data_IF_144860603189
#
_entry.id   IF_144860603189
#
_cell.length_a   1.000
_cell.length_b   1.000
_cell.length_c   1.000
_cell.angle_alpha   90.00
_cell.angle_beta   90.00
_cell.angle_gamma   90.00
#
_symmetry.space_group_name_H-M   'P 1'
#
loop_
_entity.id
_entity.type
_entity.pdbx_description
1 polymer ?
#
# COMPACT_ATOMS: atom_id res chain seq x y z
N UNK A 1 -11.78 -9.05 5.37
CA UNK A 1 -11.16 -7.70 6.50
C UNK A 1 -10.93 -8.32 8.13
N UNK A 2 -11.56 -9.45 8.76
CA UNK A 2 -11.68 -9.96 9.48
C UNK A 2 -10.04 -9.95 10.05
N UNK A 3 -8.70 -10.45 9.17
CA UNK A 3 -7.47 -10.84 9.39
C UNK A 3 -7.05 -9.39 9.72
N UNK A 4 -7.59 -7.96 9.47
CA UNK A 4 -7.17 -7.04 9.84
C UNK A 4 -7.79 -6.59 11.33
N UNK A 5 -8.70 -7.13 11.55
CA UNK A 5 -9.19 -7.01 12.91
C UNK A 5 -8.56 -7.75 14.14
N UNK A 6 -8.24 -8.76 13.95
CA UNK A 6 -7.52 -9.51 14.35
C UNK A 6 -6.09 -9.14 14.98
N UNK A 7 -5.14 -8.82 13.55
CA UNK A 7 -4.00 -7.93 14.45
C UNK A 7 -4.14 -7.15 15.05
N UNK A 8 -5.60 -5.68 14.50
CA UNK A 8 -5.93 -4.77 15.59
C UNK A 8 -5.70 -4.88 16.82
N UNK A 9 -6.78 -6.10 16.92
CA UNK A 9 -6.92 -6.68 18.14
C UNK A 9 -5.52 -7.10 18.99
N UNK A 10 -5.03 -8.28 17.85
CA UNK A 10 -3.31 -8.91 18.89
C UNK A 10 -2.78 -7.53 19.20
N UNK A 11 -2.68 -6.61 18.98
CA UNK A 11 -1.45 -5.52 18.95
C UNK A 11 -2.19 -5.00 20.07
N UNK A 12 -3.52 -4.53 20.08
CA UNK A 12 -4.50 -3.69 20.92
C UNK A 12 -4.41 -4.50 23.06
N UNK A 13 -4.15 -5.71 21.97
CA UNK A 13 -4.34 -6.69 23.73
C UNK A 13 -3.26 -7.15 24.30
N UNK A 14 -2.20 -7.59 23.42
CA UNK A 14 -0.92 -8.01 23.23
C UNK A 14 0.39 -7.27 23.11
N UNK A 15 0.29 -6.27 22.51
CA UNK A 15 1.36 -5.50 21.68
C UNK A 15 1.72 -4.74 22.96
N UNK A 16 3.90 -4.68 23.00
CA UNK A 16 4.11 -4.30 23.87
C UNK A 16 4.74 -2.58 24.34
N UNK A 17 4.21 -2.04 24.28
CA UNK A 17 4.73 -0.58 24.68
C UNK A 17 6.14 -0.06 24.43
N UNK A 18 6.20 0.89 23.54
CA UNK A 18 7.22 1.32 22.52
C UNK A 18 7.47 2.56 22.54
N UNK A 19 8.37 3.79 22.96
CA UNK A 19 8.67 4.76 22.67
C UNK A 19 9.22 4.71 21.04
N UNK A 20 8.37 5.42 20.46
CA UNK A 20 8.68 5.87 18.83
C UNK A 20 9.26 7.20 18.55
N UNK A 21 9.57 7.44 17.19
CA UNK A 21 10.52 9.01 16.79
C UNK A 21 9.61 10.16 17.02
N UNK A 22 8.35 9.69 16.87
CA UNK A 22 7.21 10.86 17.32
C UNK A 22 7.01 11.58 18.74
N UNK A 23 7.36 10.69 19.58
CA UNK A 23 7.84 10.99 21.07
C UNK A 23 5.80 10.37 21.70
N UNK A 24 5.27 10.26 20.81
CA UNK A 24 3.52 9.80 21.13
C UNK A 24 4.18 7.90 21.89
N UNK A 25 4.82 7.15 21.26
CA UNK A 25 4.49 5.91 22.26
C UNK A 25 3.40 5.14 21.55
N UNK A 26 3.89 3.49 21.00
CA UNK A 26 2.82 2.78 20.44
C UNK A 26 3.05 1.64 21.14
N UNK A 27 2.24 0.72 21.40
CA UNK A 27 2.34 -0.42 21.29
C UNK A 27 1.97 -1.63 20.02
N UNK A 28 3.06 -2.28 20.10
CA UNK A 28 3.74 -2.94 18.86
C UNK A 28 3.98 -4.36 19.08
N UNK A 29 4.03 -4.90 17.94
CA UNK A 29 4.20 -6.41 17.93
C UNK A 29 5.59 -6.69 16.72
N UNK A 30 6.16 -7.55 16.57
CA UNK A 30 7.05 -7.61 15.75
C UNK A 30 6.90 -8.37 14.96
N UNK A 31 6.92 -8.55 13.45
CA UNK A 31 6.29 -9.75 12.78
C UNK A 31 4.92 -10.23 12.80
N UNK A 32 3.87 -10.19 11.87
CA UNK A 32 2.48 -10.38 11.31
C UNK A 32 2.54 -10.91 9.70
N UNK A 33 1.66 -11.62 9.65
CA UNK A 33 0.79 -11.86 7.93
C UNK A 33 -0.09 -11.96 8.40
N UNK A 34 -0.86 -11.24 6.86
CA UNK A 34 -2.43 -11.41 6.46
C UNK A 34 -2.20 -11.98 5.01
N UNK A 35 -3.27 -12.55 4.75
CA UNK A 35 -3.56 -12.91 3.50
C UNK A 35 -4.62 -12.57 2.91
N UNK A 36 -5.82 -12.65 1.74
CA UNK A 36 -6.20 -11.82 1.25
C UNK A 36 -6.55 -12.55 -0.37
N UNK A 37 -7.94 -13.42 -0.64
CA UNK A 37 -8.02 -13.87 -1.43
C UNK A 37 -8.62 -12.68 -2.58
N UNK A 38 -8.20 -12.32 -3.80
CA UNK A 38 -8.87 -11.25 -3.93
C UNK A 38 -9.76 -11.76 -5.12
N UNK A 39 -10.18 -13.29 -4.92
CA UNK A 39 -11.57 -13.37 -5.34
C UNK A 39 -12.40 -13.58 -4.60
N UNK A 40 -12.35 -13.19 -3.37
CA UNK A 40 -13.27 -13.11 -2.79
C UNK A 40 -13.89 -11.83 -2.44
N UNK A 41 -13.36 -10.65 -2.92
CA UNK A 41 -13.26 -9.49 -3.47
C UNK A 41 -12.04 -8.49 -2.44
N UNK A 42 -12.71 -7.23 -3.20
CA UNK A 42 -11.58 -6.15 -2.93
C UNK A 42 -11.24 -5.85 -1.10
N UNK A 43 -9.91 -5.93 -0.98
CA UNK A 43 -9.68 -6.03 0.88
C UNK A 43 -9.86 -4.20 1.26
N UNK A 44 -11.08 -3.65 0.90
CA UNK A 44 -11.04 -2.29 1.81
C UNK A 44 -12.22 -2.59 3.28
N UNK A 45 -10.62 -1.97 4.14
CA UNK A 45 -11.63 -1.65 5.01
C UNK A 45 -13.28 -1.37 5.36
N UNK A 46 -13.98 -1.93 5.74
CA UNK A 46 -15.72 -1.37 6.14
C UNK A 46 -15.72 -1.16 7.60
N UNK A 47 -15.55 -1.24 8.75
CA UNK A 47 -15.05 -0.93 9.68
C UNK A 47 -15.00 0.95 10.42
N UNK A 48 -14.69 1.32 8.88
CA UNK A 48 -14.55 2.91 8.74
C UNK A 48 -14.67 2.72 7.76
N UNK A 49 -14.69 4.54 7.10
CA UNK A 49 -14.85 4.92 5.70
C UNK A 49 -12.97 5.25 5.22
N UNK A 50 -12.98 4.49 4.40
CA UNK A 50 -11.66 4.87 3.72
C UNK A 50 -11.35 6.16 2.92
N UNK A 51 -10.52 6.74 2.46
CA UNK A 51 -10.37 7.76 1.71
C UNK A 51 -9.54 7.52 0.32
N UNK A 52 -11.24 6.46 -0.55
CA UNK A 52 -10.66 5.86 -1.60
C UNK A 52 -9.87 6.76 -2.45
N UNK A 53 -10.01 7.84 -2.96
CA UNK A 53 -9.77 9.10 -3.75
C UNK A 53 -8.10 8.96 -3.91
N UNK A 54 -7.74 9.26 -2.64
CA UNK A 54 -6.46 9.28 -2.22
C UNK A 54 -5.48 7.86 -2.54
N UNK A 55 -6.09 6.90 -2.43
CA UNK A 55 -5.51 5.69 -2.52
C UNK A 55 -5.39 5.27 -4.11
N UNK A 56 -6.14 5.71 -4.57
CA UNK A 56 -6.27 5.23 -6.06
C UNK A 56 -5.18 6.64 -6.51
N UNK A 57 -5.60 7.45 -6.39
CA UNK A 57 -4.18 8.86 -7.26
C UNK A 57 -2.72 8.97 -6.43
N UNK A 58 -2.28 8.06 -5.28
CA UNK A 58 -0.83 7.84 -4.81
C UNK A 58 -0.45 6.81 -5.48
N UNK A 59 -1.42 5.42 -5.78
CA UNK A 59 -1.00 4.68 -6.69
C UNK A 59 -0.62 5.10 -7.59
N UNK A 60 -1.31 6.02 -8.78
CA UNK A 60 -1.26 6.25 -9.98
C UNK A 60 0.49 7.11 -9.96
N UNK A 61 0.39 7.97 -9.13
CA UNK A 61 1.64 8.81 -8.60
C UNK A 61 2.85 8.02 -8.44
N UNK A 62 2.99 6.78 -7.71
CA UNK A 62 4.10 5.93 -7.72
C UNK A 62 4.47 5.31 -8.77
N UNK A 63 3.45 4.99 -9.16
CA UNK A 63 3.38 4.25 -10.92
C UNK A 63 3.89 5.56 -11.77
N UNK A 64 3.46 6.72 -11.67
CA UNK A 64 4.71 7.99 -12.93
C UNK A 64 5.65 7.53 -12.61
N UNK A 65 6.42 7.70 -11.31
CA UNK A 65 7.52 7.45 -11.02
C UNK A 65 7.84 8.90 -10.11
N UNK A 66 6.61 9.95 -10.26
CA UNK A 66 6.92 11.13 -9.37
C UNK A 66 7.30 11.11 -7.81
N UNK A 67 8.21 12.06 -7.70
CA UNK A 67 8.39 12.67 -6.40
C UNK A 67 7.97 14.23 -5.73
N UNK A 68 7.04 14.89 -6.40
CA UNK A 68 6.56 16.02 -5.90
C UNK A 68 5.13 15.99 -5.99
N UNK A 69 4.72 16.27 -4.28
CA UNK A 69 2.94 16.80 -4.57
C UNK A 69 2.22 16.94 -5.24
N UNK A 70 2.46 17.89 -6.37
CA UNK A 70 1.70 19.10 -7.17
C UNK A 70 0.72 18.03 -7.92
N UNK A 71 1.18 16.86 -7.69
CA UNK A 71 -0.09 15.59 -8.70
C UNK A 71 -1.03 15.60 -7.50
N UNK A 72 -0.59 15.36 -6.81
CA UNK A 72 -1.58 15.21 -5.60
C UNK A 72 -2.72 16.16 -5.21
N UNK A 73 -1.83 16.95 -5.17
CA UNK A 73 -2.45 18.67 -4.52
C UNK A 73 -3.67 18.74 -5.61
N UNK A 74 -3.12 18.98 -6.85
CA UNK A 74 -4.45 18.76 -7.81
C UNK A 74 -5.04 18.00 -8.08
N UNK A 75 -4.83 16.91 -7.48
CA UNK A 75 -6.22 15.73 -7.85
C UNK A 75 -6.83 16.15 -5.79
N UNK A 76 -7.10 16.91 -5.41
CA UNK A 76 -7.16 17.20 -3.97
C UNK A 76 -7.16 15.96 -2.92
N UNK A 77 -5.43 15.60 -2.91
CA UNK A 77 -4.62 14.53 -2.42
C UNK A 77 -3.76 15.29 -1.45
N UNK A 78 -4.14 15.39 0.09
CA UNK A 78 -3.12 15.81 0.38
C UNK A 78 -2.20 14.94 1.79
N UNK A 79 -2.44 13.82 1.13
CA UNK A 79 -1.75 12.69 2.05
C UNK A 79 0.36 12.68 2.44
N UNK A 80 0.41 13.96 2.04
CA UNK A 80 1.97 13.50 1.74
C UNK A 80 2.87 15.21 2.26
N UNK A 81 1.41 16.02 2.36
CA UNK A 81 1.97 17.33 3.07
C UNK A 81 2.73 17.91 4.08
N UNK A 82 3.12 16.95 5.37
CA UNK A 82 3.65 17.09 6.31
C UNK A 82 4.77 16.36 5.83
N UNK A 83 5.41 15.89 5.18
CA UNK A 83 6.88 15.13 5.02
C UNK A 83 7.22 16.12 3.64
N UNK A 84 6.92 16.73 2.82
CA UNK A 84 7.31 17.60 1.44
C UNK A 84 8.02 18.52 2.23
N UNK A 85 9.10 19.64 1.14
CA UNK A 85 10.07 20.61 1.72
C UNK A 85 9.12 21.62 1.23
N UNK A 86 9.62 22.97 0.93
CA UNK A 86 8.86 23.91 0.60
C UNK A 86 8.51 24.34 -1.15
N UNK A 87 9.22 23.18 -1.55
CA UNK A 87 8.52 23.22 -3.44
C UNK A 87 7.80 21.78 -3.48
N UNK A 88 7.29 21.04 -2.41
CA UNK A 88 6.75 20.04 -2.33
C UNK A 88 7.44 18.56 -2.76
N UNK A 89 8.39 18.52 -2.52
CA UNK A 89 9.51 17.44 -3.49
C UNK A 89 9.97 16.65 -1.63
N UNK A 90 9.30 15.27 -2.43
CA UNK A 90 9.59 14.16 -1.17
C UNK A 90 11.03 13.66 -1.15
N UNK A 91 12.54 13.69 -2.09
CA UNK A 91 12.85 13.11 -2.64
C UNK A 91 13.29 11.59 -3.33
N UNK A 92 14.25 10.82 -3.27
CA UNK A 92 13.99 9.71 -4.10
C UNK A 92 13.08 8.59 -3.62
N UNK A 93 11.64 9.21 -2.79
CA UNK A 93 10.72 8.35 -2.46
C UNK A 93 10.20 6.94 -3.38
N UNK A 94 9.12 6.36 -3.24
CA UNK A 94 8.57 5.40 -4.00
C UNK A 94 8.88 5.46 -5.03
N UNK A 95 8.30 6.31 -6.09
CA UNK A 95 8.06 6.71 -7.36
C UNK A 95 9.63 6.55 -8.28
N UNK A 96 10.24 7.54 -7.32
CA UNK A 96 11.47 7.30 -8.04
C UNK A 96 12.35 5.99 -7.82
N UNK A 97 12.11 5.58 -6.78
CA UNK A 97 12.25 3.65 -6.78
C UNK A 97 12.06 3.17 -7.63
N UNK A 98 10.81 2.70 -7.83
CA UNK A 98 10.38 1.92 -8.21
C UNK A 98 10.58 2.13 -10.09
N UNK A 99 10.57 3.72 -10.60
CA UNK A 99 10.35 3.58 -11.72
C UNK A 99 11.67 4.25 -12.81
N UNK A 100 13.33 4.43 -11.82
CA UNK A 100 14.10 5.20 -11.45
C UNK A 100 15.39 4.88 -10.71
N UNK A 101 15.07 3.63 -10.35
CA UNK A 101 16.27 3.56 -9.29
C UNK A 101 17.83 3.36 -9.96
N UNK A 102 18.40 4.03 -9.18
CA UNK A 102 19.92 4.79 -9.72
C UNK A 102 21.11 3.59 -9.96
N UNK A 103 21.43 3.47 -11.06
CA UNK A 103 22.78 2.50 -10.68
C UNK A 103 24.09 3.06 -10.85
N UNK A 104 24.93 2.19 -10.07
CA UNK A 104 26.33 2.92 -9.95
C UNK A 104 27.40 3.32 -11.47
N UNK A 105 27.17 2.75 -12.52
CA UNK A 105 27.31 3.05 -13.42
C UNK A 105 26.86 4.23 -14.50
N UNK A 106 25.62 4.77 -13.61
CA UNK A 106 25.35 5.83 -14.35
C UNK A 106 23.84 5.51 -14.90
N UNK A 107 22.81 6.01 -15.06
CA UNK A 107 21.44 5.94 -15.65
C UNK A 107 20.40 5.07 -14.41
N UNK A 108 19.55 4.24 -15.03
CA UNK A 108 18.45 4.20 -14.21
C UNK A 108 17.99 2.72 -14.56
N UNK A 109 16.97 1.71 -13.40
CA UNK A 109 16.27 0.55 -13.81
C UNK A 109 14.86 1.14 -13.41
N UNK A 110 13.73 0.62 -14.19
CA UNK A 110 12.56 0.67 -14.24
C UNK A 110 11.97 -0.70 -14.05
N UNK A 111 11.87 -0.64 -12.03
CA UNK A 111 11.58 -2.14 -11.37
C UNK A 111 10.02 -2.83 -12.24
N UNK A 112 9.08 -1.22 -12.36
CA UNK A 112 7.70 -1.82 -12.89
C UNK A 112 7.71 -2.23 -14.00
N UNK A 113 8.21 -1.41 -15.34
CA UNK A 113 8.12 -2.58 -16.57
C UNK A 113 8.82 -3.46 -16.47
N UNK A 114 10.09 -3.70 -15.84
CA UNK A 114 10.89 -4.99 -15.97
C UNK A 114 10.12 -6.27 -15.57
N UNK A 115 9.47 -5.96 -14.20
CA UNK A 115 8.20 -6.37 -13.86
C UNK A 115 7.49 -7.22 -14.45
N UNK A 116 6.53 -6.77 -15.06
CA UNK A 116 5.48 -6.83 -15.68
C UNK A 116 6.37 -7.25 -17.23
N UNK A 117 6.77 -7.10 -17.98
CA UNK A 117 7.85 -7.77 -18.89
C UNK A 117 8.56 -8.99 -18.62
N UNK A 118 8.94 -9.21 -17.40
CA UNK A 118 9.32 -10.72 -16.80
C UNK A 118 8.34 -11.76 -16.46
N UNK A 119 6.88 -11.07 -15.78
CA UNK A 119 5.84 -11.94 -15.34
C UNK A 119 4.88 -12.33 -16.66
N UNK A 120 5.27 -11.69 -18.27
CA UNK A 120 4.45 -12.20 -19.45
C UNK A 120 5.77 -13.05 -20.24
N UNK A 121 6.71 -12.66 -19.83
CA UNK A 121 8.24 -13.77 -20.38
C UNK A 121 7.90 -15.34 -19.37
N UNK A 122 8.47 -14.80 -18.38
CA UNK A 122 9.05 -15.74 -17.59
C UNK A 122 7.84 -16.05 -16.08
N UNK A 123 6.51 -16.50 -15.98
CA UNK A 123 5.63 -16.69 -15.04
C UNK A 123 6.07 -16.94 -13.79
N UNK A 124 6.86 -17.78 -13.87
CA UNK A 124 7.41 -19.38 -13.16
C UNK A 124 8.74 -18.42 -12.55
N UNK A 125 8.96 -17.29 -12.67
CA UNK A 125 10.28 -16.71 -11.92
C UNK A 125 10.15 -16.73 -10.47
N UNK A 126 11.21 -16.93 -9.75
CA UNK A 126 10.95 -16.27 -8.58
C UNK A 126 11.63 -15.35 -7.95
N UNK A 127 12.27 -14.26 -9.02
CA UNK A 127 12.48 -13.01 -8.79
C UNK A 127 11.53 -11.90 -9.16
N UNK A 128 10.46 -12.18 -9.80
CA UNK A 128 9.18 -10.87 -10.05
C UNK A 128 9.69 -10.09 -9.12
N UNK A 129 10.39 -9.29 -8.51
CA UNK A 129 10.87 -8.31 -7.17
C UNK A 129 10.50 -6.97 -7.50
N UNK A 130 10.06 -5.94 -6.78
CA UNK A 130 10.45 -4.90 -6.51
C UNK A 130 10.69 -3.99 -5.61
N UNK A 131 11.82 -3.09 -5.12
CA UNK A 131 12.67 -2.73 -3.79
C UNK A 131 12.29 -1.24 -3.93
N UNK A 132 11.84 -0.67 -2.76
CA UNK A 132 11.68 0.92 -2.55
C UNK A 132 12.99 1.00 -1.73
N UNK A 133 13.93 -0.14 -1.06
CA UNK A 133 15.20 0.25 0.12
C UNK A 133 16.05 0.20 -0.89
N UNK A 134 16.30 1.62 -0.85
CA UNK A 134 18.08 2.17 -1.53
C UNK A 134 18.43 2.50 -0.35
N UNK A 135 19.61 1.63 0.07
CA UNK A 135 20.63 1.89 1.41
C UNK A 135 21.43 3.23 0.52
N UNK A 136 21.32 3.67 -0.51
CA UNK A 136 22.36 4.70 -1.12
C UNK A 136 21.53 5.90 -1.12
N UNK A 137 20.71 6.26 -0.73
CA UNK A 137 19.27 7.13 -0.86
C UNK A 137 18.36 7.11 0.13
N UNK A 138 18.31 6.20 1.24
CA UNK A 138 17.41 6.64 2.12
C UNK A 138 16.96 7.63 3.14
N UNK A 139 18.20 8.06 3.69
CA UNK A 139 18.48 9.09 4.13
C UNK A 139 18.13 10.17 3.66
N UNK A 140 18.21 10.75 2.23
CA UNK A 140 17.44 11.64 1.05
C UNK A 140 15.95 11.62 0.82
N UNK A 141 15.25 10.72 1.59
CA UNK A 141 14.09 10.76 1.14
C UNK A 141 13.37 11.47 2.74
N UNK A 142 12.02 11.81 2.24
CA UNK A 142 11.20 13.28 3.68
C UNK A 142 10.89 11.74 4.36
N UNK A 143 10.32 10.80 3.56
CA UNK A 143 10.17 9.71 4.62
C UNK A 143 10.66 8.09 4.27
N UNK A 144 11.69 7.75 4.72
CA UNK A 144 12.09 6.57 4.17
C UNK A 144 11.13 5.16 4.07
N UNK A 145 10.66 4.56 3.21
CA UNK A 145 9.89 3.71 2.53
C UNK A 145 9.35 2.63 3.73
N UNK A 146 8.02 2.62 3.91
CA UNK A 146 7.38 1.58 4.98
C UNK A 146 6.96 0.18 4.25
N UNK A 147 6.60 0.46 2.92
CA UNK A 147 6.61 -0.68 2.30
C UNK A 147 7.98 -0.87 1.29
N UNK A 148 8.55 -1.39 1.95
CA UNK A 148 10.11 -1.92 1.28
C UNK A 148 10.23 -2.40 0.42
N UNK A 149 9.85 -3.58 -0.11
CA UNK A 149 9.74 -4.96 -0.57
C UNK A 149 8.23 -5.48 -1.15
N UNK A 150 8.45 -5.74 -2.53
CA UNK A 150 7.47 -6.78 -2.73
C UNK A 150 7.70 -7.72 -3.83
N UNK A 151 6.96 -8.81 -3.85
CA UNK A 151 7.27 -9.82 -4.81
C UNK A 151 6.09 -10.92 -5.73
N UNK A 152 6.00 -10.99 -6.65
CA UNK A 152 4.73 -11.75 -7.20
C UNK A 152 5.00 -12.91 -7.34
N UNK A 153 4.29 -13.14 -8.10
CA UNK A 153 3.83 -14.82 -8.26
C UNK A 153 3.09 -15.60 -8.82
N UNK A 154 3.09 -16.08 -9.83
CA UNK A 154 2.10 -16.58 -11.19
C UNK A 154 2.08 -18.22 -10.14
N UNK A 155 0.52 -18.66 -10.01
CA UNK A 155 0.25 -20.10 -10.26
C UNK A 155 -0.93 -20.40 -10.80
N UNK A 156 -1.53 -21.26 -11.89
CA UNK A 156 -3.02 -21.43 -11.90
C UNK A 156 -3.13 -20.57 -12.89
N UNK A 157 -2.38 -19.49 -13.43
CA UNK A 157 -3.17 -18.43 -14.20
C UNK A 157 -3.98 -17.19 -13.55
N UNK A 158 -3.15 -17.17 -11.91
CA UNK A 158 -3.14 -16.16 -10.92
C UNK A 158 -2.12 -15.56 -10.49
N UNK A 159 -1.92 -14.00 -10.56
CA UNK A 159 -1.27 -13.53 -10.40
C UNK A 159 -1.19 -12.85 -8.12
N UNK A 160 -0.67 -12.92 -7.80
CA UNK A 160 -0.38 -12.91 -6.27
C UNK A 160 0.60 -11.49 -6.10
N UNK A 161 0.60 -11.14 -4.87
CA UNK A 161 1.71 -10.58 -4.56
C UNK A 161 1.85 -10.26 -3.24
N UNK A 162 2.97 -10.47 -2.64
CA UNK A 162 3.75 -10.42 -1.18
C UNK A 162 3.97 -9.38 -1.41
N UNK A 163 3.40 -8.34 -0.25
CA UNK A 163 4.41 -7.11 0.53
C UNK A 163 5.02 -7.52 1.80
N UNK A 164 6.23 -6.77 1.91
CA UNK A 164 7.09 -6.85 3.37
C UNK A 164 7.30 -5.71 3.46
N UNK A 165 6.29 -4.92 4.44
CA UNK A 165 6.40 -3.78 5.52
C UNK A 165 7.00 -3.82 6.33
N UNK A 166 8.31 -2.89 6.47
CA UNK A 166 8.75 -2.81 8.00
C UNK A 166 8.55 -2.11 8.84
N UNK A 167 7.88 -1.17 8.90
CA UNK A 167 6.81 -0.10 10.11
C UNK A 167 5.17 -0.11 9.27
N UNK A 168 4.27 -0.13 10.25
CA UNK A 168 2.87 -0.16 10.22
C UNK A 168 2.33 0.64 10.97
N UNK A 169 1.67 1.44 11.09
CA UNK A 169 0.56 2.27 11.82
C UNK A 169 -0.50 1.53 11.13
N UNK A 170 -1.34 0.60 12.29
CA UNK A 170 -2.34 -0.14 12.14
C UNK A 170 -3.74 0.60 11.87
N UNK A 171 -3.42 1.78 12.25
CA UNK A 171 -4.56 2.48 12.71
C UNK A 171 -5.11 3.47 11.13
N UNK A 172 -4.08 4.42 10.96
CA UNK A 172 -4.12 5.11 9.52
C UNK A 172 -3.60 4.61 8.21
N UNK A 173 -2.48 3.58 8.21
CA UNK A 173 -1.50 3.56 7.31
C UNK A 173 -2.03 2.23 7.06
N UNK A 174 -2.36 1.19 7.59
CA UNK A 174 -2.44 -0.31 7.35
C UNK A 174 -3.77 -0.50 6.07
N UNK A 175 -4.76 0.23 6.43
CA UNK A 175 -5.81 0.00 5.77
C UNK A 175 -5.42 0.39 4.57
N UNK A 176 -4.60 1.50 4.60
CA UNK A 176 -4.79 2.40 3.07
C UNK A 176 -3.63 1.27 2.55
N UNK A 177 -2.70 0.91 3.00
CA UNK A 177 -1.75 -0.13 1.92
C UNK A 177 -2.66 -1.34 1.51
N UNK A 178 -3.35 -2.39 2.78
CA UNK A 178 -3.66 -3.34 1.63
C UNK A 178 -4.81 -2.85 0.25
N UNK A 179 -5.71 -1.65 0.05
CA UNK A 179 -6.14 -1.38 -0.62
C UNK A 179 -5.21 -1.04 -2.34
N UNK A 180 -4.01 -0.71 -1.66
CA UNK A 180 -3.20 0.28 -2.87
C UNK A 180 -2.24 -0.91 -3.15
N UNK A 181 -2.00 -1.82 -2.48
CA UNK A 181 -1.15 -3.02 -3.11
C UNK A 181 -2.62 -4.21 -3.59
N UNK A 182 -3.39 -4.59 -3.30
CA UNK A 182 -4.61 -5.46 -4.00
C UNK A 182 -4.97 -4.48 -4.99
N UNK A 183 -5.04 -3.23 -5.36
CA UNK A 183 -4.88 -2.32 -6.57
C UNK A 183 -4.26 -2.88 -7.69
N UNK A 184 -2.57 -2.77 -7.18
CA UNK A 184 -1.67 -2.45 -7.92
C UNK A 184 -1.41 -4.22 -8.05
N UNK A 185 -2.44 -5.11 -7.79
CA UNK A 185 -1.96 -6.64 -7.80
C UNK A 185 -3.24 -7.16 -9.43
N UNK A 186 -4.07 -6.35 -8.81
CA UNK A 186 -5.72 -6.18 -9.91
C UNK A 186 -4.99 -5.96 -11.57
N UNK A 187 -4.40 -4.53 -11.11
CA UNK A 187 -3.75 -3.48 -12.32
C UNK A 187 -2.97 -4.48 -12.98
N UNK A 188 -1.77 -5.02 -12.38
CA UNK A 188 -0.39 -5.88 -13.14
C UNK A 188 -1.53 -7.28 -13.47
N UNK A 189 -2.11 -8.05 -13.18
CA UNK A 189 -2.87 -9.15 -13.43
C UNK A 189 -4.02 -8.98 -15.02
N UNK A 190 -4.27 -7.88 -14.84
CA UNK A 190 -5.24 -7.60 -15.94
C UNK A 190 -4.01 -7.22 -17.47
N UNK A 191 -3.12 -6.00 -17.03
CA UNK A 191 -2.02 -5.94 -18.00
C UNK A 191 -1.23 -7.16 -18.65
N UNK A 192 -1.16 -8.21 -17.52
CA UNK A 192 -0.28 -9.18 -17.98
C UNK A 192 -1.60 -10.61 -18.13
N UNK A 193 -2.59 -10.41 -18.36
CA UNK A 193 -3.61 -11.61 -19.13
C UNK A 193 -3.76 -12.32 -17.96
N UNK A 194 -3.47 -12.18 -17.14
CA UNK A 194 -3.83 -13.33 -15.34
C UNK A 194 -4.80 -12.94 -14.56
N UNK A 195 -5.77 -13.30 -14.03
CA UNK A 195 -6.58 -13.50 -12.82
C UNK A 195 -5.98 -12.80 -11.58
N UNK A 196 -6.55 -11.87 -11.03
CA UNK A 196 -5.93 -11.55 -9.35
C UNK A 196 -6.27 -13.06 -8.36
N UNK A 197 -4.64 -13.37 -7.82
CA UNK A 197 -4.89 -14.19 -6.98
C UNK A 197 -4.92 -13.20 -5.56
N UNK A 198 -3.68 -13.80 -4.77
CA UNK A 198 -4.06 -13.34 -3.16
C UNK A 198 -3.11 -11.95 -3.20
N UNK A 199 -3.36 -11.38 -2.24
CA UNK A 199 -2.79 -10.06 -1.88
C UNK A 199 -2.38 -10.77 -0.39
N UNK A 200 -0.58 -10.71 -0.19
CA UNK A 200 -0.14 -11.16 1.57
C UNK A 200 0.46 -9.62 1.85
N UNK A 201 0.16 -9.63 3.01
CA UNK A 201 0.76 -8.62 3.88
C UNK A 201 1.62 -9.00 4.75
N UNK A 202 2.83 -8.73 4.85
CA UNK A 202 3.79 -9.17 6.06
C UNK A 202 4.60 -7.79 6.38
N UNK A 203 4.39 -7.74 7.86
CA UNK A 203 4.65 -6.61 8.67
C UNK A 203 6.26 -6.78 9.75
N UNK A 204 6.89 -6.09 9.92
CA UNK A 204 8.09 -6.02 10.73
C UNK A 204 7.64 -5.15 12.31
N UNK A 205 7.41 -3.89 12.49
CA UNK A 205 6.99 -3.22 13.23
C UNK A 205 5.57 -2.77 13.11
N UNK A 206 4.04 -4.02 13.85
CA UNK A 206 3.21 -3.33 13.49
C UNK A 206 2.91 -2.78 15.15
N UNK A 207 2.36 -2.24 14.95
CA UNK A 207 2.06 -0.79 16.00
C UNK A 207 0.51 0.18 15.80
N UNK A 208 -0.23 0.39 16.63
CA UNK A 208 -0.70 1.22 17.14
C UNK A 208 -0.29 1.99 17.69
N UNK A 209 -0.30 3.46 17.71
CA UNK A 209 -0.07 4.81 18.77
C UNK A 209 -0.87 5.20 19.48
N UNK A 210 -0.53 5.38 21.06
CA UNK A 210 -1.37 5.34 21.92
C UNK A 210 -2.10 6.25 22.00
N UNK A 211 -2.26 7.43 21.35
CA UNK A 211 -3.92 8.28 20.86
C UNK A 211 -4.48 7.82 19.71
N UNK A 212 -4.08 6.83 19.68
CA UNK A 212 -5.17 5.68 18.81
C UNK A 212 -6.20 4.55 19.52
N UNK A 213 -5.57 4.44 20.67
CA UNK A 213 -6.51 3.25 21.22
C UNK A 213 -8.06 3.36 21.05
N UNK A 214 -8.44 4.34 21.62
CA UNK A 214 -10.03 4.85 21.92
C UNK A 214 -10.82 4.52 20.34
N UNK A 215 -9.80 5.11 19.07
CA UNK A 215 -10.32 4.96 18.11
C UNK A 215 -9.98 3.57 17.74
N UNK A 216 -9.19 2.69 18.02
CA UNK A 216 -9.24 1.16 17.61
C UNK A 216 -10.39 0.65 18.35
N UNK A 217 -10.79 0.83 19.43
CA UNK A 217 -11.71 -0.06 20.34
C UNK A 217 -12.93 0.22 20.05
N UNK A 218 -13.05 1.50 19.18
CA UNK A 218 -14.52 2.10 18.56
C UNK A 218 -14.65 1.41 17.47
N UNK A 219 -13.47 1.25 16.58
CA UNK A 219 -13.44 0.46 15.28
C UNK A 219 -13.78 -0.85 15.88
N UNK A 220 -13.12 -1.74 16.56
CA UNK A 220 -13.47 -3.17 17.19
C UNK A 220 -14.52 -3.83 17.55
N UNK A 221 -15.54 -2.77 17.67
CA UNK A 221 -16.78 -2.94 18.37
C UNK A 221 -17.77 -2.99 17.36
N UNK A 222 -17.32 -2.63 15.70
CA UNK A 222 -18.11 -2.82 14.85
C UNK A 222 -17.84 -4.40 13.80
N UNK A 223 -18.94 -4.60 13.43
CA UNK A 223 -18.44 -6.24 12.58
C UNK A 223 -18.76 -5.45 11.41
N UNK A 224 -17.75 -6.49 10.34
CA UNK A 224 -17.53 -6.23 9.47
C UNK A 224 -18.59 -6.38 8.53
N UNK A 225 -18.71 -5.50 7.03
CA UNK A 225 -19.94 -5.46 6.05
C UNK A 225 -19.16 -6.25 5.07
N UNK A 226 -19.73 -6.69 4.03
CA UNK A 226 -19.73 -7.64 2.63
C UNK A 226 -18.35 -6.45 2.27
N UNK A 227 -17.32 -6.94 1.66
CA UNK A 227 -16.69 -6.32 0.88
C UNK A 227 -17.11 -5.86 -0.24
N UNK A 228 -16.89 -4.85 -0.93
CA UNK A 228 -16.71 -4.25 -2.30
C UNK A 228 -15.58 -5.50 -3.41
N UNK A 229 -16.51 -5.26 -4.46
CA UNK A 229 -15.28 -5.61 -6.01
C UNK A 229 -14.98 -4.46 -6.20
N UNK A 230 -13.75 -4.86 -7.27
CA UNK A 230 -13.02 -3.93 -8.23
C UNK A 230 -13.67 -4.00 -9.83
N UNK A 231 -13.24 -2.99 -10.10
CA UNK A 231 -13.53 -2.80 -11.91
C UNK A 231 -12.44 -2.30 -12.28
N UNK A 232 -11.77 -2.93 -13.40
CA UNK A 232 -10.95 -1.90 -14.03
C UNK A 232 -11.23 -1.53 -15.44
N UNK A 233 -10.99 -0.72 -16.17
CA UNK A 233 -11.28 -0.61 -17.32
C UNK A 233 -10.84 -1.70 -18.43
N UNK A 234 -11.37 -2.47 -19.21
CA UNK A 234 -11.02 -3.59 -19.96
C UNK A 234 -10.17 -3.29 -21.36
N UNK A 235 -10.51 -2.09 -21.34
CA UNK A 235 -9.36 -1.30 -22.65
C UNK A 235 -7.99 -1.19 -22.59
N UNK A 236 -7.42 -1.01 -20.95
CA UNK A 236 -6.21 -0.41 -20.86
C UNK A 236 -5.37 -2.09 -20.84
N UNK A 237 -4.43 -2.10 -21.09
CA UNK A 237 -3.41 -3.03 -21.90
C UNK A 237 -2.03 -2.66 -21.03
N UNK A 238 -1.84 -1.55 -20.44
CA UNK A 238 -0.25 -1.24 -20.27
C UNK A 238 -0.78 -0.36 -19.11
N UNK A 239 0.00 -1.04 -18.03
CA UNK A 239 -0.25 -0.75 -16.75
C UNK A 239 0.24 0.84 -16.52
N UNK A 240 0.76 1.84 -17.22
CA UNK A 240 0.93 3.48 -17.15
C UNK A 240 -0.52 4.02 -17.74
N UNK A 241 -0.99 3.71 -18.67
CA UNK A 241 -2.13 4.26 -19.02
C UNK A 241 -3.45 4.71 -18.44
N UNK A 242 -3.54 3.69 -17.53
CA UNK A 242 -4.59 3.89 -16.22
C UNK A 242 -4.51 4.95 -15.36
N UNK A 243 -6.00 5.73 -15.38
CA UNK A 243 -6.51 6.97 -14.93
C UNK A 243 -7.27 6.66 -13.69
N UNK A 244 -7.92 7.80 -13.16
CA UNK A 244 -8.63 7.71 -11.47
C UNK A 244 -9.93 7.15 -12.49
N UNK A 245 -10.58 7.48 -13.58
CA UNK A 245 -11.79 7.11 -13.73
C UNK A 245 -11.83 5.64 -14.30
N UNK A 246 -10.78 5.37 -14.62
CA UNK A 246 -10.34 3.56 -14.86
C UNK A 246 -10.51 2.37 -13.96
N UNK A 247 -10.87 2.95 -12.55
CA UNK A 247 -10.61 2.37 -11.26
C UNK A 247 -11.79 2.33 -10.61
N UNK A 248 -12.75 1.54 -10.46
CA UNK A 248 -14.42 1.64 -10.02
C UNK A 248 -14.08 0.29 -8.51
N UNK A 249 -14.75 1.41 -7.82
CA UNK A 249 -15.05 0.19 -6.60
C UNK A 249 -16.49 0.02 -6.13
N UNK A 250 -17.12 -1.39 -6.62
CA UNK A 250 -18.48 -0.99 -6.61
C UNK A 250 -19.23 -1.37 -5.06
N UNK A 251 -19.98 -1.43 -4.68
CA UNK A 251 -20.99 -1.51 -3.74
C UNK A 251 -19.70 -1.35 -1.91
N UNK A 252 -19.15 -0.67 -2.32
CA UNK A 252 -18.66 -0.29 -1.24
C UNK A 252 -19.38 0.21 0.23
N UNK A 253 -19.78 -0.27 0.78
CA UNK A 253 -20.61 0.52 2.35
C UNK A 253 -19.49 0.39 3.33
N UNK A 254 -19.55 1.35 4.19
CA UNK A 254 -18.38 0.95 5.74
C UNK A 254 -19.75 2.10 6.66
N UNK A 255 -19.14 1.30 7.72
CA UNK A 255 -19.20 1.98 8.93
C UNK A 255 -19.05 4.22 8.60
N UNK A 256 -19.47 4.77 9.70
CA UNK A 256 -18.79 6.01 9.45
C UNK A 256 -17.41 6.13 10.01
N UNK A 257 -16.45 7.29 9.00
CA UNK A 257 -15.38 7.49 9.52
C UNK A 257 -14.94 8.01 10.93
N UNK A 258 -13.59 7.10 11.04
CA UNK A 258 -13.27 7.47 12.31
C UNK A 258 -11.82 8.27 12.00
N UNK A 259 -11.85 9.39 12.84
CA UNK A 259 -10.80 10.36 12.68
C UNK A 259 -9.90 10.10 14.10
N UNK A 260 -8.53 10.28 13.09
CA UNK A 260 -7.43 10.18 14.46
C UNK A 260 -6.21 11.03 14.31
N UNK A 261 -5.89 11.32 15.06
CA UNK A 261 -4.59 12.92 14.77
C UNK A 261 -3.62 12.23 14.01
N UNK A 262 -2.74 12.26 12.97
CA UNK A 262 -1.17 11.79 12.21
C UNK A 262 -0.29 12.39 13.75
N UNK A 263 0.24 10.86 13.80
CA UNK A 263 1.85 11.19 14.76
C UNK A 263 2.95 11.46 14.03
N UNK A 264 3.88 12.61 14.07
CA UNK A 264 3.93 13.71 13.56
C UNK A 264 6.10 13.66 14.47
#
# INVERSE_FOLDING_TARGET
>A
MQQYLDLLRHVRDHGVEKADRTGTGTRSVFGWQMRYDLAAGFPMVTTKKLHLRAIIHELLWFLAGEQNIRYLKDNNVRIWDEWADENGDLGPIYGVQWRSWPTPEGGHIDQIARVVAQIRDNPDSRRHIVSAWNPAEVDRMGLPPCHVLFQFYVAEGRLSCQLYQRSADLFLGVPFNIASYALLTHMVAQVTGLEPGTFIHTLGDAHLYLNHLEQADTQLARDPLPLPTLALNPDIDNLFDFRFDDIQVNGYTSHPRITAPIAV
#
